data_IF_502013009714
#
_entry.id   IF_502013009714
#
_cell.length_a   1.000
_cell.length_b   1.000
_cell.length_c   1.000
_cell.angle_alpha   90.00
_cell.angle_beta   90.00
_cell.angle_gamma   90.00
#
_symmetry.space_group_name_H-M   'P 1'
#
loop_
_entity.id
_entity.type
_entity.pdbx_description
1 polymer ?
#
# COMPACT_ATOMS: atom_id res chain seq x y z
N UNK A 1 -5.10 11.25 -16.08
CA UNK A 1 -4.61 10.28 -15.13
C UNK A 1 -5.13 10.60 -13.45
N UNK A 2 -5.77 9.46 -13.23
CA UNK A 2 -6.38 10.72 -11.24
C UNK A 2 -5.56 11.29 -11.00
N UNK A 3 -4.16 11.31 -10.74
CA UNK A 3 -3.12 12.30 -9.83
C UNK A 3 -3.13 13.68 -10.75
N UNK A 4 -3.41 13.73 -12.20
CA UNK A 4 -3.16 14.65 -13.16
C UNK A 4 -4.37 15.37 -12.95
N UNK A 5 -5.97 14.68 -12.53
CA UNK A 5 -7.06 15.52 -12.81
C UNK A 5 -7.36 16.03 -11.19
N UNK A 6 -6.45 15.32 -10.14
CA UNK A 6 -6.75 15.85 -8.51
C UNK A 6 -5.76 17.53 -8.91
N UNK A 7 -5.08 17.14 -9.55
CA UNK A 7 -3.71 18.63 -9.41
C UNK A 7 -4.72 19.98 -10.42
N UNK A 8 -5.27 19.48 -11.34
CA UNK A 8 -6.40 20.44 -11.98
C UNK A 8 -7.44 20.57 -11.28
N UNK A 9 -7.59 20.24 -10.26
CA UNK A 9 -8.75 20.75 -9.23
C UNK A 9 -7.93 21.23 -7.72
N UNK A 10 -6.80 21.71 -8.02
CA UNK A 10 -6.04 22.49 -7.21
C UNK A 10 -5.32 21.59 -6.05
N UNK A 11 -5.32 20.52 -5.95
CA UNK A 11 -4.38 19.97 -5.32
C UNK A 11 -2.82 19.97 -5.43
N UNK A 12 -2.37 19.75 -4.45
CA UNK A 12 -0.69 19.98 -4.47
C UNK A 12 -0.39 19.01 -3.89
N UNK A 13 0.60 18.26 -4.73
CA UNK A 13 1.62 17.43 -4.24
C UNK A 13 2.55 18.16 -3.44
N UNK A 14 2.98 16.97 -2.19
CA UNK A 14 4.34 17.55 -1.74
C UNK A 14 5.66 16.74 -1.69
N UNK A 15 4.84 15.27 -1.74
CA UNK A 15 5.75 14.41 -2.25
C UNK A 15 5.53 13.33 -2.67
N UNK A 16 6.40 12.27 -3.56
CA UNK A 16 5.97 11.24 -3.84
C UNK A 16 6.77 9.97 -3.18
N UNK A 17 6.10 8.91 -2.74
CA UNK A 17 6.60 7.45 -1.80
C UNK A 17 6.29 6.41 -2.47
N UNK A 18 7.06 6.24 -3.33
CA UNK A 18 7.34 4.82 -3.79
C UNK A 18 7.50 3.12 -2.01
N UNK A 19 6.34 2.37 -2.60
CA UNK A 19 6.13 1.09 -1.88
C UNK A 19 7.53 0.18 -2.86
N UNK A 20 7.38 -0.05 -3.61
CA UNK A 20 8.14 -1.42 -4.15
C UNK A 20 8.20 -0.87 -6.06
N UNK A 21 9.32 -1.56 -6.34
CA UNK A 21 9.65 -1.24 -7.80
C UNK A 21 8.80 -2.06 -9.12
N UNK A 22 7.77 -2.14 -8.76
CA UNK A 22 6.73 -3.03 -10.16
C UNK A 22 6.16 -2.10 -10.87
N UNK A 23 5.96 -2.34 -11.95
CA UNK A 23 5.83 -1.27 -13.10
C UNK A 23 4.40 -0.36 -13.07
N UNK A 24 3.45 -1.42 -12.44
CA UNK A 24 2.28 0.31 -12.26
C UNK A 24 2.62 0.97 -10.78
N UNK A 25 3.52 0.55 -9.76
CA UNK A 25 3.71 1.58 -9.21
C UNK A 25 4.62 2.47 -9.38
N UNK A 26 5.41 2.61 -9.98
CA UNK A 26 6.75 3.27 -10.73
C UNK A 26 6.20 3.65 -11.86
N UNK A 27 5.90 3.01 -12.95
CA UNK A 27 5.51 3.69 -14.40
C UNK A 27 5.01 4.80 -14.60
N UNK A 28 4.02 5.59 -13.52
CA UNK A 28 4.22 6.82 -13.71
C UNK A 28 4.61 8.09 -13.04
N UNK A 29 6.03 7.11 -12.51
CA UNK A 29 6.81 8.19 -12.00
C UNK A 29 7.59 9.58 -13.10
N UNK A 30 8.35 8.88 -14.08
CA UNK A 30 8.83 9.72 -14.76
C UNK A 30 7.76 11.18 -15.14
N UNK A 31 6.59 10.64 -15.67
CA UNK A 31 5.48 11.42 -16.04
C UNK A 31 5.11 12.57 -15.04
N UNK A 32 5.46 11.94 -13.86
CA UNK A 32 5.31 13.27 -12.31
C UNK A 32 6.22 13.95 -11.90
N UNK A 33 7.22 13.71 -12.75
CA UNK A 33 8.43 14.30 -11.83
C UNK A 33 8.75 15.41 -13.42
N UNK A 34 8.25 15.29 -14.65
CA UNK A 34 8.35 16.11 -15.80
C UNK A 34 7.46 17.22 -15.33
N UNK A 35 6.25 16.95 -14.16
CA UNK A 35 5.34 18.37 -13.76
C UNK A 35 5.30 19.00 -12.42
N UNK A 36 5.84 18.57 -11.45
CA UNK A 36 6.18 19.05 -10.32
C UNK A 36 7.39 18.29 -9.70
N UNK A 37 7.89 19.56 -9.13
CA UNK A 37 9.92 19.34 -8.72
C UNK A 37 9.38 19.12 -6.86
N UNK A 38 9.36 17.79 -6.81
CA UNK A 38 8.72 16.97 -5.23
C UNK A 38 9.77 16.02 -5.25
N UNK A 39 10.03 15.77 -3.77
CA UNK A 39 11.18 15.14 -3.40
C UNK A 39 10.56 13.37 -3.60
N UNK A 40 10.97 12.62 -3.56
CA UNK A 40 10.77 11.11 -4.12
C UNK A 40 11.31 10.34 -2.93
N UNK A 41 10.16 10.11 -2.14
CA UNK A 41 11.14 8.64 -1.43
C UNK A 41 10.37 7.01 -1.90
N UNK A 42 11.47 6.43 -1.55
CA UNK A 42 11.64 4.66 -1.60
C UNK A 42 12.23 4.09 -1.59
N UNK A 43 12.27 2.74 -1.37
CA UNK A 43 13.22 2.03 -0.65
C UNK A 43 14.64 1.76 -1.43
N UNK A 44 15.36 1.53 -0.90
CA UNK A 44 16.98 1.15 -0.85
C UNK A 44 16.89 -0.29 -2.32
N UNK A 45 16.22 0.04 -3.62
CA UNK A 45 16.28 -0.77 -4.66
C UNK A 45 16.41 -0.22 -5.97
N UNK A 46 17.57 -0.85 -6.80
CA UNK A 46 18.50 -0.26 -8.26
C UNK A 46 17.80 -0.06 -9.42
N UNK A 47 16.28 -0.90 -9.16
CA UNK A 47 15.26 -1.09 -10.38
C UNK A 47 14.52 -0.23 -10.14
N UNK A 48 14.36 1.10 -9.42
CA UNK A 48 13.47 2.60 -8.74
C UNK A 48 14.48 3.52 -9.54
N UNK A 49 14.47 3.97 -10.97
CA UNK A 49 15.13 5.20 -11.02
C UNK A 49 14.01 5.75 -10.64
N UNK A 50 14.85 7.41 -10.36
CA UNK A 50 14.03 8.61 -9.89
C UNK A 50 14.06 8.94 -8.43
N UNK A 51 14.28 8.12 -7.86
CA UNK A 51 14.45 8.27 -6.06
C UNK A 51 15.40 9.07 -5.68
N UNK A 52 15.05 10.67 -4.74
CA UNK A 52 15.68 11.20 -4.59
C UNK A 52 16.27 11.31 -3.09
N UNK A 53 15.52 10.12 -2.78
CA UNK A 53 15.75 9.36 -0.90
C UNK A 53 15.06 8.50 -0.85
N UNK A 54 16.52 7.64 -0.52
CA UNK A 54 16.21 5.98 0.16
C UNK A 54 16.07 6.12 1.31
N UNK A 55 15.12 5.39 1.71
CA UNK A 55 14.36 5.27 2.76
C UNK A 55 14.77 3.67 3.76
N UNK A 56 14.57 2.99 4.85
CA UNK A 56 15.08 2.09 5.07
C UNK A 56 14.23 1.93 6.48
N UNK A 57 13.86 0.80 6.97
CA UNK A 57 12.85 0.64 8.29
C UNK A 57 13.08 1.57 9.14
N UNK A 58 12.15 2.01 9.94
CA UNK A 58 12.38 2.56 11.45
C UNK A 58 12.99 4.42 10.83
N UNK A 59 13.21 4.70 9.46
CA UNK A 59 13.07 5.89 9.31
C UNK A 59 11.47 6.62 9.36
N UNK A 60 11.54 7.74 9.46
CA UNK A 60 10.86 8.75 9.82
C UNK A 60 11.15 9.90 8.75
N UNK A 61 9.90 10.50 8.03
CA UNK A 61 9.71 11.60 6.81
C UNK A 61 8.66 12.23 7.49
N UNK A 62 9.33 13.73 7.86
CA UNK A 62 8.39 14.96 7.76
C UNK A 62 8.16 16.17 7.07
N UNK A 63 6.87 15.88 7.05
CA UNK A 63 6.41 17.00 5.78
C UNK A 63 5.78 18.12 6.05
N UNK A 64 5.70 19.33 5.77
CA UNK A 64 5.05 20.17 6.74
C UNK A 64 3.81 19.80 5.95
N UNK A 65 2.90 20.36 6.73
CA UNK A 65 1.40 20.08 7.09
C UNK A 65 0.70 19.05 7.42
N UNK A 66 1.84 18.05 7.25
CA UNK A 66 1.55 16.45 7.40
C UNK A 66 1.76 15.97 8.74
N UNK A 67 1.37 14.64 8.86
CA UNK A 67 1.72 14.03 10.09
C UNK A 67 3.07 13.13 10.23
N UNK A 68 4.19 13.09 10.93
CA UNK A 68 5.23 12.04 10.12
C UNK A 68 5.04 10.54 10.04
N UNK A 69 5.33 10.48 8.98
CA UNK A 69 5.43 8.76 8.57
C UNK A 69 6.67 8.28 8.95
N UNK A 70 6.40 7.34 9.31
CA UNK A 70 7.04 5.77 10.06
C UNK A 70 7.24 4.85 8.43
N UNK A 71 8.65 4.39 8.57
CA UNK A 71 9.10 3.82 7.19
C UNK A 71 8.80 2.42 7.64
N UNK A 72 8.33 1.33 7.20
CA UNK A 72 8.41 -0.43 7.74
C UNK A 72 8.58 -0.83 7.17
N UNK A 73 9.42 -1.48 7.00
CA UNK A 73 10.67 -2.69 5.95
C UNK A 73 9.72 -3.72 5.72
N UNK A 74 8.31 -4.67 4.62
CA UNK A 74 7.36 -5.24 5.01
C UNK A 74 7.96 -6.35 3.84
N UNK A 75 9.28 -6.97 3.52
CA UNK A 75 9.37 -8.11 2.69
C UNK A 75 8.30 -9.15 2.40
N UNK A 76 8.27 -9.70 1.10
CA UNK A 76 7.64 -10.46 0.78
C UNK A 76 6.76 -10.51 -0.51
N UNK A 77 5.89 -9.77 -1.00
CA UNK A 77 5.58 -9.48 -2.31
C UNK A 77 6.67 -8.79 -3.03
N UNK A 78 7.54 -7.95 -2.45
CA UNK A 78 9.32 -7.95 -3.14
C UNK A 78 10.19 -7.65 -1.74
N UNK A 79 11.36 -7.96 -2.25
CA UNK A 79 12.15 -8.10 -0.81
C UNK A 79 12.63 -6.74 -0.31
N UNK A 80 12.67 -5.70 -1.27
CA UNK A 80 12.49 -4.00 -0.83
C UNK A 80 11.97 -2.77 -0.65
N UNK A 81 10.54 -4.01 -0.34
CA UNK A 81 8.90 -3.30 -0.57
C UNK A 81 8.84 -2.65 1.16
N UNK A 82 8.69 -1.01 1.46
CA UNK A 82 8.38 -0.37 2.78
C UNK A 82 6.87 -0.39 2.52
N UNK A 83 6.28 -0.12 3.66
CA UNK A 83 5.10 0.36 4.16
C UNK A 83 5.19 1.97 4.71
N UNK A 84 4.21 2.94 4.66
CA UNK A 84 4.56 4.34 5.39
C UNK A 84 3.11 4.05 5.79
N UNK A 85 3.35 4.80 7.23
CA UNK A 85 2.40 4.88 8.36
C UNK A 85 2.52 6.34 9.11
N UNK A 86 0.89 7.12 9.22
CA UNK A 86 0.96 8.11 9.54
C UNK A 86 0.25 8.36 10.91
N UNK A 87 0.72 7.45 11.77
CA UNK A 87 -0.01 7.26 13.06
C UNK A 87 -2.09 6.82 12.46
N UNK A 88 -2.52 6.96 11.48
CA UNK A 88 -3.84 7.08 11.52
C UNK A 88 -3.99 5.91 10.40
N UNK A 89 -3.14 6.21 8.90
CA UNK A 89 -3.30 5.57 7.98
C UNK A 89 -2.23 4.71 7.54
N UNK A 90 -2.50 3.89 6.73
CA UNK A 90 -1.28 2.57 6.49
C UNK A 90 -1.53 2.75 4.89
N UNK A 91 -0.47 2.89 4.18
CA UNK A 91 -0.13 2.73 2.93
C UNK A 91 1.10 1.55 2.40
N UNK A 92 0.71 0.56 2.55
CA UNK A 92 0.85 -0.83 2.63
C UNK A 92 1.33 -1.43 1.56
N UNK A 93 0.69 -0.74 0.37
CA UNK A 93 1.47 -1.38 -1.13
C UNK A 93 0.67 -2.63 -1.15
N UNK A 94 1.64 -3.37 -1.99
CA UNK A 94 1.17 -5.17 -1.99
C UNK A 94 1.33 -5.82 -1.04
N UNK A 95 1.45 -5.02 -0.02
CA UNK A 95 1.60 -6.59 1.19
C UNK A 95 0.24 -7.30 1.72
N UNK A 96 -0.34 -5.58 2.28
CA UNK A 96 -1.64 -6.16 2.83
C UNK A 96 -2.77 -6.15 2.06
N UNK A 97 -4.00 -7.03 1.74
CA UNK A 97 -5.23 -6.36 1.08
C UNK A 97 -6.12 -6.86 2.02
N UNK A 98 -7.42 -6.22 1.79
CA UNK A 98 -8.81 -6.79 2.37
C UNK A 98 -9.12 -8.21 1.86
N UNK A 99 -8.64 -9.18 3.02
CA UNK A 99 -8.68 -11.09 3.22
C UNK A 99 -8.14 -11.37 2.38
N UNK A 100 -6.92 -11.04 2.54
CA UNK A 100 -5.57 -11.43 1.97
C UNK A 100 -4.31 -10.55 1.98
N UNK A 101 -3.43 -10.96 1.03
CA UNK A 101 -1.99 -10.69 1.17
C UNK A 101 -1.26 -10.50 -0.41
N UNK A 102 -0.30 -9.74 -0.75
CA UNK A 102 0.53 -9.87 -2.17
C UNK A 102 1.24 -11.01 -2.71
N UNK A 103 0.92 -11.63 -3.62
CA UNK A 103 1.69 -12.63 -3.95
C UNK A 103 3.29 -12.29 -3.77
N UNK A 104 3.66 -13.71 -3.25
CA UNK A 104 5.19 -13.65 -3.06
C UNK A 104 5.94 -13.79 -4.58
N UNK A 105 6.98 -12.82 -4.89
CA UNK A 105 7.63 -13.36 -6.39
C UNK A 105 8.83 -13.08 -5.99
N UNK A 106 9.64 -12.41 -4.82
CA UNK A 106 10.88 -12.63 -4.47
C UNK A 106 11.07 -13.55 -3.00
N UNK A 107 10.01 -12.68 -2.05
CA UNK A 107 10.34 -13.17 -0.64
C UNK A 107 9.81 -14.40 -0.42
N UNK A 108 10.13 -14.86 0.76
CA UNK A 108 9.17 -16.40 0.95
C UNK A 108 8.44 -16.03 1.87
N UNK A 109 7.50 -17.67 2.09
CA UNK A 109 6.33 -17.25 3.12
C UNK A 109 6.53 -16.31 5.04
N UNK A 110 7.12 -17.25 5.00
CA UNK A 110 7.83 -16.96 6.68
C UNK A 110 8.21 -14.99 6.55
N UNK A 111 9.06 -14.93 5.25
CA UNK A 111 9.08 -13.37 5.24
C UNK A 111 7.79 -12.50 5.16
N UNK A 112 6.64 -12.65 4.55
CA UNK A 112 5.44 -12.17 4.40
C UNK A 112 4.76 -12.13 5.88
N UNK A 113 4.83 -13.57 6.53
CA UNK A 113 3.78 -13.60 7.91
C UNK A 113 4.88 -12.65 8.70
N UNK A 114 5.61 -12.11 9.12
CA UNK A 114 6.54 -11.41 9.32
C UNK A 114 5.90 -10.14 9.36
N UNK A 115 5.90 -9.50 8.11
CA UNK A 115 5.70 -8.16 7.64
C UNK A 115 3.85 -8.46 7.69
N UNK A 116 3.24 -9.43 8.01
CA UNK A 116 1.30 -9.36 8.81
C UNK A 116 1.27 -8.83 9.39
N UNK A 117 2.27 -9.86 10.48
CA UNK A 117 2.21 -9.95 11.98
C UNK A 117 2.52 -8.33 12.28
N UNK A 118 3.70 -7.64 12.41
CA UNK A 118 4.15 -6.31 12.12
C UNK A 118 2.70 -5.60 11.87
N UNK A 119 2.19 -5.61 10.58
CA UNK A 119 1.51 -4.56 10.29
C UNK A 119 -0.01 -4.63 11.70
N UNK A 120 -0.29 -5.92 11.68
CA UNK A 120 -1.19 -6.17 12.40
C UNK A 120 -1.12 -5.29 13.47
N UNK A 121 -0.07 -5.98 14.31
CA UNK A 121 0.45 -4.88 15.31
C UNK A 121 0.12 -2.99 15.60
N UNK A 122 -0.18 -2.28 14.43
CA UNK A 122 -1.03 -0.97 14.01
C UNK A 122 -2.22 -1.22 15.27
N UNK A 123 -2.79 -0.22 15.70
CA UNK A 123 -4.07 -0.05 16.35
C UNK A 123 -5.08 -0.29 15.07
N UNK A 124 -5.79 -0.97 15.60
CA UNK A 124 -7.32 -1.38 15.38
C UNK A 124 -8.24 -0.15 14.11
N UNK A 125 -8.23 0.84 14.75
CA UNK A 125 -8.72 1.98 14.25
C UNK A 125 -7.92 2.63 12.82
N UNK A 126 -6.63 1.71 12.10
CA UNK A 126 -5.73 2.67 11.50
C UNK A 126 -6.61 2.18 9.74
N UNK A 127 -6.38 3.07 9.43
CA UNK A 127 -7.19 2.77 7.68
C UNK A 127 -5.97 2.17 6.87
N UNK A 128 -6.38 1.14 6.38
CA UNK A 128 -5.39 0.97 5.33
C UNK A 128 -6.10 1.06 4.15
N UNK A 129 -4.83 1.95 3.34
CA UNK A 129 -4.81 1.77 2.30
C UNK A 129 -3.92 1.03 1.23
N UNK A 130 -4.68 0.05 0.98
CA UNK A 130 -3.75 -0.95 -0.08
C UNK A 130 -4.22 -0.26 -1.86
N UNK A 131 -3.59 -1.44 -2.54
CA UNK A 131 -3.71 -0.48 -4.10
C UNK A 131 -4.25 -1.14 -4.99
N UNK A 132 -4.82 -2.72 -4.76
CA UNK A 132 -5.68 -3.24 -5.52
C UNK A 132 -6.88 -3.85 -4.73
N UNK A 133 -7.99 -3.35 -5.44
CA UNK A 133 -9.51 -4.14 -5.27
C UNK A 133 -9.34 -5.72 -5.81
N UNK A 134 -8.70 -6.30 -4.61
CA UNK A 134 -8.95 -8.06 -4.73
C UNK A 134 -10.21 -8.85 -4.04
N UNK A 135 -10.73 -7.93 -3.27
CA UNK A 135 -11.79 -8.31 -1.73
C UNK A 135 -12.49 -10.07 -2.21
N UNK A 136 -12.52 -9.81 -3.38
CA UNK A 136 -13.96 -10.71 -3.79
C UNK A 136 -13.30 -12.01 -3.87
N UNK A 137 -12.12 -11.94 -4.53
CA UNK A 137 -10.87 -13.18 -5.02
C UNK A 137 -10.18 -13.68 -3.83
N UNK A 138 -10.00 -12.79 -3.12
CA UNK A 138 -9.41 -13.10 -1.65
C UNK A 138 -10.41 -13.63 -0.71
N UNK A 139 -11.63 -12.83 -0.52
CA UNK A 139 -12.74 -13.95 0.25
C UNK A 139 -13.25 -15.50 0.12
N UNK A 140 -13.48 -15.53 -1.62
CA UNK A 140 -13.35 -16.88 -2.37
C UNK A 140 -12.39 -17.92 -1.92
N UNK A 141 -10.70 -17.25 -1.93
CA UNK A 141 -9.94 -18.16 -1.36
C UNK A 141 -10.22 -18.48 0.44
N UNK A 142 -10.30 -17.37 1.34
CA UNK A 142 -10.61 -17.50 2.36
C UNK A 142 -11.75 -18.19 2.82
N UNK A 143 -12.85 -18.45 1.94
CA UNK A 143 -13.94 -19.15 2.47
C UNK A 143 -13.48 -21.35 1.63
N UNK A 144 -12.61 -20.98 0.97
CA UNK A 144 -12.07 -22.69 0.90
C UNK A 144 -10.98 -23.42 1.91
N UNK A 145 -10.44 -22.22 2.35
CA UNK A 145 -9.54 -22.76 3.80
C UNK A 145 -9.59 -22.40 4.94
N UNK A 146 -10.39 -21.78 5.21
CA UNK A 146 -10.93 -21.46 6.59
C UNK A 146 -12.01 -21.88 7.21
N UNK A 147 -12.24 -22.10 8.22
CA UNK A 147 -13.75 -22.90 8.87
C UNK A 147 -15.07 -21.92 8.72
N UNK A 148 -16.36 -21.65 8.65
CA UNK A 148 -16.99 -21.08 9.17
C UNK A 148 -16.64 -19.86 9.85
N UNK A 149 -16.87 -18.33 9.16
CA UNK A 149 -16.59 -16.99 9.65
C UNK A 149 -17.50 -16.29 9.55
N UNK A 150 -18.51 -16.32 10.50
CA UNK A 150 -19.41 -14.67 10.17
C UNK A 150 -19.25 -13.87 10.26
N UNK A 151 -18.01 -12.71 10.66
CA UNK A 151 -17.08 -11.85 10.39
C UNK A 151 -16.66 -11.20 8.50
N UNK A 152 -16.49 -12.73 8.27
CA UNK A 152 -15.79 -12.14 6.73
C UNK A 152 -17.38 -12.66 6.04
N UNK A 153 -18.14 -13.28 6.49
CA UNK A 153 -19.44 -13.19 5.31
C UNK A 153 -20.39 -11.77 5.77
N UNK A 154 -20.64 -11.49 7.08
CA UNK A 154 -20.88 -10.36 7.05
C UNK A 154 -19.76 -9.18 6.40
N UNK A 155 -19.08 -9.29 5.96
CA UNK A 155 -18.22 -7.98 5.50
C UNK A 155 -18.78 -8.50 3.80
N UNK A 156 -18.58 -9.90 3.45
CA UNK A 156 -18.97 -9.87 2.20
C UNK A 156 -20.38 -9.90 1.56
N UNK A 157 -20.97 -9.80 2.52
CA UNK A 157 -22.42 -9.44 2.33
C UNK A 157 -22.62 -7.61 1.65
N UNK A 158 -21.62 -7.31 2.76
CA UNK A 158 -21.20 -5.47 2.37
C UNK A 158 -20.55 -5.07 1.36
N UNK A 159 -19.74 -6.15 1.04
CA UNK A 159 -18.96 -6.30 -0.19
C UNK A 159 -19.82 -6.01 -1.50
N UNK A 160 -20.45 -7.15 -1.55
CA UNK A 160 -21.84 -7.40 -2.26
C UNK A 160 -22.63 -5.79 -3.10
N UNK A 161 -23.10 -5.57 -1.18
CA UNK A 161 -24.17 -4.23 -1.98
C UNK A 161 -23.27 -2.83 -1.99
N UNK A 162 -21.92 -2.68 -2.01
CA UNK A 162 -21.41 -1.87 -2.14
C UNK A 162 -21.34 -1.99 -3.68
N UNK A 163 -20.24 -3.22 -4.31
CA UNK A 163 -20.50 -3.58 -5.50
C UNK A 163 -21.72 -3.13 -6.38
N UNK A 164 -22.96 -3.60 -6.10
CA UNK A 164 -23.79 -3.58 -6.67
C UNK A 164 -24.36 -1.97 -6.77
N UNK A 165 -23.65 -1.27 -6.09
CA UNK A 165 -24.06 0.35 -6.62
C UNK A 165 -23.04 1.15 -6.83
N UNK A 166 -21.70 0.53 -7.91
CA UNK A 166 -20.34 0.89 -8.27
C UNK A 166 -19.93 1.21 -7.33
N UNK A 167 -19.84 1.31 -6.33
CA UNK A 167 -19.13 1.85 -4.95
C UNK A 167 -17.73 0.77 -4.95
N UNK A 168 -16.53 1.20 -4.30
CA UNK A 168 -15.42 0.14 -4.39
C UNK A 168 -15.63 -0.38 -2.73
#
# INVERSE_FOLDING_TARGET
APVLDAMNDGLNIRAIFITHHHPDHIGGLPALRSICDVPVYGPEESRIEGIDRQVRHGDVIELEGFEPFTVWQVPGHTLSHVAYFDSKTLFCGDTLFSLGCGRLFEGAPEQMLASLDLLMSLPDATKVCCTHEYTENNARFAEAVEPVNHSRDILMQKVKYLRAQGKP
#
